data_IF_921161554619
#
_entry.id   IF_921161554619
#
_cell.length_a   1.000
_cell.length_b   1.000
_cell.length_c   1.000
_cell.angle_alpha   90.00
_cell.angle_beta   90.00
_cell.angle_gamma   90.00
#
_symmetry.space_group_name_H-M   'P 1'
#
loop_
_entity.id
_entity.type
_entity.pdbx_description
1 polymer ?
#
# COMPACT_ATOMS: atom_id res chain seq x y z
N UNK A 1 41.32 3.92 -28.62
CA UNK A 1 40.72 5.23 -27.80
C UNK A 1 39.39 5.76 -28.19
N UNK A 2 39.09 6.48 -29.48
CA UNK A 2 37.97 6.92 -29.68
C UNK A 2 36.46 6.09 -29.30
N UNK A 3 36.80 5.17 -29.74
CA UNK A 3 35.93 4.33 -29.46
C UNK A 3 35.31 3.95 -27.85
N UNK A 4 35.74 3.50 -27.43
CA UNK A 4 36.10 3.66 -26.32
C UNK A 4 34.72 5.00 -25.08
N UNK A 5 35.84 6.15 -25.83
CA UNK A 5 34.57 6.93 -25.05
C UNK A 5 33.65 7.28 -25.60
N UNK A 6 33.12 6.84 -26.91
CA UNK A 6 31.70 6.50 -27.16
C UNK A 6 30.81 5.94 -26.68
N UNK A 7 31.64 4.75 -26.24
CA UNK A 7 31.30 3.70 -25.49
C UNK A 7 30.72 4.07 -24.00
N UNK A 8 31.74 4.73 -23.33
CA UNK A 8 31.28 5.19 -21.94
C UNK A 8 30.43 6.40 -22.08
N UNK A 9 30.29 6.54 -22.50
CA UNK A 9 29.32 8.16 -22.99
C UNK A 9 27.92 7.73 -23.25
N UNK A 10 27.95 7.08 -23.86
CA UNK A 10 26.19 5.91 -24.16
C UNK A 10 25.78 4.99 -22.78
N UNK A 11 26.83 4.33 -21.80
CA UNK A 11 26.64 4.33 -21.19
C UNK A 11 26.14 4.66 -20.10
N UNK A 12 27.12 6.16 -19.46
CA UNK A 12 26.21 6.83 -18.80
C UNK A 12 25.51 7.89 -18.96
N UNK A 13 24.82 7.93 -20.38
CA UNK A 13 23.74 8.69 -21.01
C UNK A 13 22.48 7.47 -20.44
N UNK A 14 22.88 6.49 -20.93
CA UNK A 14 21.60 5.29 -20.88
C UNK A 14 21.40 5.02 -19.41
N UNK A 15 22.47 5.44 -17.97
CA UNK A 15 22.00 5.40 -16.57
C UNK A 15 21.41 6.57 -16.22
N UNK A 16 21.65 8.03 -17.28
CA UNK A 16 20.92 9.27 -16.65
C UNK A 16 19.41 8.89 -16.85
N UNK A 17 19.25 8.58 -17.56
CA UNK A 17 17.81 8.26 -18.18
C UNK A 17 17.22 6.96 -17.79
N UNK A 18 17.74 6.18 -17.40
CA UNK A 18 16.80 5.08 -16.24
C UNK A 18 16.37 5.86 -14.89
N UNK A 19 17.14 6.72 -14.18
CA UNK A 19 16.74 7.37 -13.05
C UNK A 19 15.67 8.47 -13.53
N UNK A 20 15.28 9.43 -14.73
CA UNK A 20 14.98 9.99 -14.96
C UNK A 20 13.30 9.57 -15.41
N UNK A 21 13.02 7.97 -15.15
CA UNK A 21 11.69 7.88 -15.37
C UNK A 21 11.79 6.96 -14.53
N UNK A 22 12.04 7.13 -13.36
CA UNK A 22 11.39 6.47 -12.26
C UNK A 22 10.07 7.25 -11.42
N UNK A 23 9.09 7.17 -11.77
CA UNK A 23 8.33 7.91 -11.61
C UNK A 23 7.55 7.67 -9.95
N UNK A 24 7.32 8.21 -8.72
CA UNK A 24 7.02 8.16 -7.64
C UNK A 24 5.27 7.75 -7.41
N UNK A 25 5.43 6.72 -6.80
CA UNK A 25 3.36 6.10 -6.84
C UNK A 25 3.33 6.55 -5.44
N UNK A 26 2.48 7.37 -5.49
CA UNK A 26 1.21 7.60 -4.41
C UNK A 26 0.30 6.57 -3.79
N UNK A 27 0.19 6.21 -2.76
CA UNK A 27 -0.97 5.33 -2.52
C UNK A 27 -2.21 6.20 -2.35
N UNK A 28 -3.30 5.88 -3.41
CA UNK A 28 -4.73 6.38 -3.60
C UNK A 28 -5.90 6.15 -3.29
N UNK A 29 -6.06 5.08 -2.07
CA UNK A 29 -6.89 4.18 -1.59
C UNK A 29 -7.89 3.36 -2.62
N UNK A 30 -8.67 2.76 -1.93
CA UNK A 30 -9.56 1.79 -2.65
C UNK A 30 -10.34 2.18 -2.93
N UNK A 31 -11.07 3.43 -2.97
CA UNK A 31 -12.07 4.49 -3.73
C UNK A 31 -11.86 4.22 -5.42
N UNK A 32 -10.86 4.46 -5.44
CA UNK A 32 -10.11 4.76 -6.65
C UNK A 32 -9.85 4.13 -7.47
N UNK A 33 -10.04 2.64 -7.29
CA UNK A 33 -10.71 1.23 -7.95
C UNK A 33 -11.79 1.40 -8.61
N UNK A 34 -13.03 2.04 -7.42
CA UNK A 34 -14.45 1.25 -7.37
C UNK A 34 -14.84 2.04 -8.63
N UNK A 35 -14.23 3.08 -9.43
CA UNK A 35 -15.21 3.80 -10.63
C UNK A 35 -14.74 2.37 -11.86
N UNK A 36 -13.99 1.28 -11.99
CA UNK A 36 -13.49 0.54 -12.85
C UNK A 36 -14.11 -1.00 -12.37
N UNK A 37 -13.85 -1.12 -11.36
CA UNK A 37 -14.13 -2.86 -10.13
C UNK A 37 -15.28 -2.87 -10.07
N UNK A 38 -16.28 -1.46 -10.15
CA UNK A 38 -17.59 -2.16 -8.97
C UNK A 38 -18.71 -3.00 -10.10
N UNK A 39 -18.65 -2.59 -11.33
CA UNK A 39 -19.75 -3.87 -12.84
C UNK A 39 -19.87 -4.75 -12.48
N UNK A 40 -20.45 -5.87 -13.08
CA UNK A 40 -20.89 -7.00 -12.93
C UNK A 40 -20.05 -7.28 -14.64
N UNK A 41 -19.98 -6.68 -15.11
CA UNK A 41 -19.08 -6.77 -16.69
C UNK A 41 -17.58 -6.73 -15.90
N UNK A 42 -16.98 -6.33 -15.32
CA UNK A 42 -15.77 -5.81 -14.26
C UNK A 42 -15.72 -7.18 -13.59
N UNK A 43 -16.55 -7.89 -13.23
CA UNK A 43 -16.46 -8.81 -12.16
C UNK A 43 -16.80 -8.37 -10.48
N UNK A 44 -16.85 -7.46 -10.83
CA UNK A 44 -17.85 -6.47 -9.11
C UNK A 44 -16.62 -6.67 -8.05
N UNK A 45 -15.10 -6.78 -8.27
CA UNK A 45 -14.10 -6.97 -7.31
C UNK A 45 -14.43 -6.03 -6.45
N UNK A 46 -14.15 -4.90 -6.58
CA UNK A 46 -15.05 -3.70 -5.09
C UNK A 46 -15.62 -4.51 -4.65
N UNK A 47 -16.92 -4.27 -4.82
CA UNK A 47 -18.06 -4.57 -4.15
C UNK A 47 -18.32 -6.06 -3.48
N UNK A 48 -17.98 -6.87 -3.97
CA UNK A 48 -17.19 -8.25 -3.21
C UNK A 48 -15.84 -7.86 -2.27
N UNK A 49 -14.77 -7.50 -2.76
CA UNK A 49 -13.80 -7.03 -1.61
C UNK A 49 -14.16 -6.21 -0.81
N UNK A 50 -15.00 -5.08 -0.45
CA UNK A 50 -15.81 -4.10 0.43
C UNK A 50 -16.52 -5.18 1.39
N UNK A 51 -17.29 -5.73 1.03
CA UNK A 51 -18.12 -7.00 1.93
C UNK A 51 -17.38 -7.84 2.67
N UNK A 52 -15.94 -8.05 2.47
CA UNK A 52 -15.21 -9.01 3.17
C UNK A 52 -14.47 -8.38 4.66
N UNK A 53 -13.88 -9.51 5.09
CA UNK A 53 -13.37 -9.01 6.41
C UNK A 53 -12.11 -8.17 6.29
N UNK A 54 -11.18 -8.14 5.11
CA UNK A 54 -9.98 -7.71 4.86
C UNK A 54 -10.47 -5.86 4.42
N UNK A 55 -11.28 -5.43 3.97
CA UNK A 55 -11.82 -4.13 4.13
C UNK A 55 -12.33 -4.00 5.24
N UNK A 56 -12.40 -4.69 5.97
CA UNK A 56 -12.95 -3.92 7.73
C UNK A 56 -11.75 -4.00 8.58
N UNK A 57 -11.14 -4.66 8.25
CA UNK A 57 -9.24 -4.91 9.27
C UNK A 57 -9.56 -3.87 10.31
N UNK A 58 -9.32 -2.44 9.99
CA UNK A 58 -8.79 -1.58 10.57
C UNK A 58 -10.66 -1.30 11.43
N UNK A 59 -11.35 -1.39 11.22
CA UNK A 59 -12.50 -1.88 12.55
C UNK A 59 -12.93 -2.82 13.58
N UNK A 60 -12.35 -3.59 12.80
CA UNK A 60 -11.72 -4.99 14.09
C UNK A 60 -11.11 -4.41 15.39
N UNK A 61 -10.18 -3.35 14.91
CA UNK A 61 -9.37 -3.03 16.09
C UNK A 61 -10.38 -1.95 16.89
N UNK A 62 -11.12 -1.28 16.54
CA UNK A 62 -11.80 -0.41 17.65
C UNK A 62 -12.99 -1.30 18.38
N UNK A 63 -12.77 -2.82 17.71
CA UNK A 63 -13.55 -3.85 19.31
C UNK A 63 -13.16 -3.52 20.64
N UNK A 64 -13.86 -3.73 22.04
CA UNK A 64 -13.49 -4.12 22.92
C UNK A 64 -12.47 -5.49 22.86
N UNK A 65 -12.58 -6.59 22.50
CA UNK A 65 -12.03 -7.67 22.24
C UNK A 65 -10.45 -7.29 21.57
N UNK A 66 -10.13 -6.50 20.97
CA UNK A 66 -8.86 -5.85 20.08
C UNK A 66 -8.29 -5.35 21.40
N UNK A 67 -8.47 -4.68 22.25
CA UNK A 67 -7.76 -4.73 23.38
C UNK A 67 -7.37 -5.67 24.40
N UNK A 68 -7.67 -6.78 24.48
CA UNK A 68 -7.74 -7.89 25.27
C UNK A 68 -6.29 -8.64 24.03
N UNK A 69 -6.63 -8.76 23.41
CA UNK A 69 -5.60 -9.70 22.05
C UNK A 69 -4.45 -8.47 22.12
N UNK A 70 -4.47 -7.40 21.81
CA UNK A 70 -3.28 -6.79 21.98
C UNK A 70 -2.68 -6.49 23.24
N UNK A 71 -2.86 -6.89 24.03
CA UNK A 71 -2.56 -7.06 25.40
C UNK A 71 -1.79 -8.24 25.34
N UNK A 72 -2.54 -9.62 25.19
CA UNK A 72 -2.02 -10.86 24.69
C UNK A 72 -0.26 -10.83 23.81
N UNK A 73 -0.80 -9.70 23.06
CA UNK A 73 0.35 -9.47 21.60
C UNK A 73 1.85 -8.73 22.93
N UNK A 74 1.48 -8.42 24.09
CA UNK A 74 2.19 -7.12 24.41
C UNK A 74 1.91 -5.66 23.70
N UNK A 75 1.31 -5.34 23.39
CA UNK A 75 0.82 -4.27 23.11
C UNK A 75 -0.37 -3.50 24.27
N UNK A 76 0.45 -2.10 24.79
CA UNK A 76 -0.16 -1.17 25.80
C UNK A 76 -1.38 -0.15 25.10
N UNK A 77 -2.33 -0.01 25.62
CA UNK A 77 -3.52 1.07 25.22
C UNK A 77 -3.87 0.81 23.60
N UNK A 78 -4.48 1.50 22.85
CA UNK A 78 -5.56 1.30 21.56
C UNK A 78 -4.59 0.59 20.69
N UNK A 79 -5.10 -0.24 20.24
CA UNK A 79 -4.66 -1.17 19.04
C UNK A 79 -4.57 -0.44 17.47
N UNK A 80 -5.79 0.65 17.83
CA UNK A 80 -6.43 1.21 16.05
C UNK A 80 -5.06 2.49 16.36
N UNK A 81 -4.36 2.43 17.31
CA UNK A 81 -3.18 3.54 17.54
C UNK A 81 -1.53 2.77 17.71
N UNK A 82 -1.76 1.67 17.65
CA UNK A 82 -0.19 0.84 17.30
C UNK A 82 -0.36 0.58 16.63
N UNK A 83 1.58 0.87 16.01
CA UNK A 83 2.65 -0.05 14.81
C UNK A 83 2.06 -1.01 14.41
N UNK A 84 2.01 -1.85 15.66
CA UNK A 84 2.39 -3.09 15.73
C UNK A 84 1.15 -4.11 14.86
N UNK A 85 -0.32 -3.52 15.17
CA UNK A 85 -1.67 -3.46 15.04
C UNK A 85 -1.80 -3.03 13.40
N UNK A 86 -1.34 -1.67 12.90
CA UNK A 86 -1.52 -0.94 12.05
C UNK A 86 -0.90 -1.75 10.51
N UNK A 87 0.15 -2.09 11.10
CA UNK A 87 1.44 -3.08 9.95
C UNK A 87 0.19 -3.52 9.18
N UNK A 88 -0.57 -4.65 9.58
CA UNK A 88 -1.48 -5.54 8.77
C UNK A 88 -2.87 -5.01 8.94
N UNK A 89 -3.86 -3.85 9.69
CA UNK A 89 -4.91 -3.89 9.79
C UNK A 89 -5.11 -2.52 9.09
N UNK A 90 -4.00 -1.96 9.05
CA UNK A 90 -4.29 -0.69 7.74
C UNK A 90 -2.86 -0.63 7.09
N UNK A 91 -2.87 -1.56 6.36
CA UNK A 91 -1.29 -1.31 5.72
C UNK A 91 -1.19 -0.32 4.76
N UNK A 92 -0.03 0.65 4.66
CA UNK A 92 0.22 1.53 4.26
C UNK A 92 -0.47 2.64 5.10
N UNK A 93 0.04 2.88 6.17
CA UNK A 93 -0.97 4.18 6.93
C UNK A 93 0.11 5.07 7.01
N UNK A 94 0.99 4.87 7.18
CA UNK A 94 2.42 5.79 7.35
C UNK A 94 2.09 6.61 5.57
N UNK A 95 1.77 6.47 4.83
CA UNK A 95 1.29 6.62 3.48
C UNK A 95 -0.25 6.82 2.92
N UNK A 96 -0.96 6.94 4.28
CA UNK A 96 -2.18 7.28 3.54
C UNK A 96 -2.39 8.68 3.69
N UNK A 97 -3.23 8.94 2.73
CA UNK A 97 -3.65 10.62 2.81
C UNK A 97 -3.74 11.53 3.82
#
# INVERSE_FOLDING_TARGET
>A
MKKSYVVVLVVLFALLTVNAFSADFTYVGADKCKMCHKSEKSGQQFTLWESRKHSKSFEALSLDKAVEVAGEAGVKGNPSESPQCLKCHAPLHEKAP
#
